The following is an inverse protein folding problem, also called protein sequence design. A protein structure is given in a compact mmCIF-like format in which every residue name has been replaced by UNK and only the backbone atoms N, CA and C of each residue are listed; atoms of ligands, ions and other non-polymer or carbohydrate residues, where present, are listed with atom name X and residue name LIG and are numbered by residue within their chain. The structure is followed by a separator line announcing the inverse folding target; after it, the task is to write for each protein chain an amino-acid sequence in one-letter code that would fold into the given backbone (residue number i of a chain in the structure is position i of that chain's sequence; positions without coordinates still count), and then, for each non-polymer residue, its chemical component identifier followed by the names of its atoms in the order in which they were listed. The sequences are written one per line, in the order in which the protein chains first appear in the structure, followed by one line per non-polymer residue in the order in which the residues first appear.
data_IF_819548758865
#
_entry.id   IF_819548758865
#
_cell.length_a   1.000
_cell.length_b   1.000
_cell.length_c   1.000
_cell.angle_alpha   90.00
_cell.angle_beta   90.00
_cell.angle_gamma   90.00
#
_symmetry.space_group_name_H-M   'P 1'
#
loop_
_entity.id
_entity.type
_entity.pdbx_description
1 polymer ?
#
# COMPACT_ATOMS: atom_id res chain seq x y z
N UNK A 1 4.70 12.41 7.13
CA UNK A 1 3.59 11.96 6.44
C UNK A 1 3.85 10.73 5.99
N UNK A 2 1.94 10.53 5.23
CA UNK A 2 2.24 8.88 3.92
C UNK A 2 3.58 8.79 2.94
N UNK A 3 3.44 7.76 2.98
CA UNK A 3 4.82 7.75 1.69
C UNK A 3 4.12 8.19 0.56
N UNK A 4 4.61 8.49 -1.01
CA UNK A 4 3.71 9.05 -2.21
C UNK A 4 3.19 7.56 -2.52
N UNK A 5 4.15 6.44 -2.45
CA UNK A 5 3.74 5.16 -3.09
C UNK A 5 4.28 3.42 -2.49
N UNK A 6 4.13 2.65 -3.00
CA UNK A 6 4.64 1.65 -2.13
C UNK A 6 5.82 1.02 -2.09
N UNK A 7 6.81 1.76 -2.90
CA UNK A 7 8.08 1.68 -3.54
C UNK A 7 8.71 1.93 -2.64
N UNK A 8 8.54 3.38 -1.99
CA UNK A 8 9.17 3.99 -0.87
C UNK A 8 9.49 3.38 0.69
N UNK A 9 8.82 2.24 0.68
CA UNK A 9 8.50 1.11 1.84
C UNK A 9 10.03 0.82 1.46
N UNK A 10 10.21 -0.38 0.67
CA UNK A 10 11.25 -0.84 0.19
C UNK A 10 12.60 -0.43 -0.20
N UNK A 11 12.71 0.93 -0.85
CA UNK A 11 13.37 1.75 -1.77
C UNK A 11 14.23 2.37 -0.03
N UNK A 12 13.40 2.92 0.85
CA UNK A 12 14.19 3.17 2.48
C UNK A 12 13.79 4.65 2.31
N UNK A 13 13.76 5.33 3.45
CA UNK A 13 13.42 6.63 3.56
C UNK A 13 14.89 6.91 4.58
N UNK A 14 15.25 8.70 4.05
CA UNK A 14 16.28 9.10 4.56
C UNK A 14 15.98 9.28 6.35
N UNK A 15 17.23 8.39 6.82
CA UNK A 15 16.73 8.81 8.41
C UNK A 15 17.21 10.51 8.70
N UNK A 16 16.80 11.31 8.98
CA UNK A 16 16.99 12.59 8.97
C UNK A 16 17.64 12.90 10.87
N UNK A 17 18.10 11.95 11.69
CA UNK A 17 18.89 11.93 12.89
C UNK A 17 20.18 11.76 12.33
N UNK A 18 20.17 10.88 11.07
CA UNK A 18 21.36 10.47 10.93
C UNK A 18 22.35 11.37 10.24
N UNK A 19 23.57 11.60 10.43
CA UNK A 19 24.67 12.73 10.32
C UNK A 19 25.22 11.91 8.69
N UNK A 20 25.09 10.67 8.83
CA UNK A 20 25.77 10.00 7.88
C UNK A 20 24.65 9.72 6.61
N UNK A 21 23.12 10.03 6.67
CA UNK A 21 22.45 10.05 5.90
C UNK A 21 21.81 8.56 5.74
N UNK A 22 21.63 7.60 6.64
CA UNK A 22 21.39 6.32 6.48
C UNK A 22 20.29 6.28 6.10
N UNK A 23 19.74 5.51 5.13
CA UNK A 23 18.40 4.97 5.02
C UNK A 23 18.07 3.65 6.19
N UNK A 24 16.75 4.37 6.54
CA UNK A 24 16.32 3.17 7.39
C UNK A 24 15.04 2.19 6.23
N UNK A 25 14.90 0.88 6.15
CA UNK A 25 13.85 0.76 5.47
C UNK A 25 12.47 -0.03 6.06
N UNK A 26 11.33 0.01 5.17
CA UNK A 26 9.99 -0.72 6.59
C UNK A 26 9.56 -2.26 5.93
N UNK A 27 9.82 -2.26 4.72
CA UNK A 27 9.58 -3.69 3.91
C UNK A 27 10.85 -4.45 3.09
N UNK A 28 11.06 -5.34 3.33
CA UNK A 28 12.33 -6.24 2.63
C UNK A 28 12.03 -5.84 1.09
N UNK A 29 10.54 -6.63 1.03
CA UNK A 29 9.47 -6.05 -0.67
C UNK A 29 8.47 -6.00 -0.22
N UNK A 30 7.64 -5.43 -1.52
CA UNK A 30 6.43 -4.98 -1.47
C UNK A 30 5.10 -6.75 -1.73
N UNK A 31 4.65 -6.77 -0.32
CA UNK A 31 3.78 -8.51 -0.85
C UNK A 31 2.89 -8.11 -1.72
N UNK A 32 2.54 -9.29 -2.38
CA UNK A 32 1.54 -9.72 -3.53
C UNK A 32 0.04 -9.27 -2.76
N UNK A 33 -1.05 -9.39 -3.10
CA UNK A 33 -2.05 -9.44 -3.00
C UNK A 33 -2.21 -11.24 -3.33
N UNK A 34 -2.54 -11.71 -2.12
CA UNK A 34 -2.72 -13.36 -2.59
C UNK A 34 -3.77 -13.63 -3.24
N UNK A 35 -5.24 -12.82 -3.45
CA UNK A 35 -6.32 -12.89 -3.99
C UNK A 35 -6.36 -12.41 -5.49
N UNK A 36 -4.98 -11.98 -6.05
CA UNK A 36 -5.28 -11.62 -7.09
C UNK A 36 -4.23 -12.24 -7.92
N UNK A 37 -4.53 -12.90 -9.27
CA UNK A 37 -3.29 -13.24 -10.18
C UNK A 37 -2.32 -12.27 -10.55
N UNK A 38 -1.20 -12.95 -10.54
CA UNK A 38 0.00 -12.38 -10.74
C UNK A 38 0.35 -11.37 -12.08
N UNK A 39 0.30 -10.36 -12.07
CA UNK A 39 0.94 -9.55 -13.45
C UNK A 39 2.05 -8.70 -12.65
N UNK A 40 3.14 -8.61 -13.68
CA UNK A 40 4.67 -8.24 -13.42
C UNK A 40 4.78 -6.96 -12.40
N UNK A 41 3.64 -5.67 -12.99
CA UNK A 41 4.20 -4.27 -13.09
C UNK A 41 3.27 -3.95 -12.33
N UNK A 42 2.21 -4.01 -11.61
CA UNK A 42 1.04 -4.21 -10.80
C UNK A 42 1.27 -3.53 -8.93
N UNK A 43 2.90 -3.18 -8.82
CA UNK A 43 2.99 -2.80 -7.30
C UNK A 43 2.59 -3.76 -6.20
N UNK A 44 2.42 -5.13 -6.68
CA UNK A 44 2.13 -6.17 -5.75
C UNK A 44 0.21 -6.60 -5.92
N UNK A 45 -0.45 -5.67 -6.84
CA UNK A 45 -1.93 -6.69 -7.37
C UNK A 45 -2.72 -5.20 -6.13
N UNK A 46 -2.01 -4.82 -5.20
CA UNK A 46 -2.80 -3.57 -4.31
C UNK A 46 -3.44 -2.32 -5.09
N UNK A 47 -4.96 -2.13 -4.81
CA UNK A 47 -5.72 -0.87 -4.76
C UNK A 47 -5.30 -0.13 -3.49
N UNK A 48 -5.32 1.18 -3.84
CA UNK A 48 -4.25 2.51 -2.67
C UNK A 48 -5.47 3.19 -2.35
N UNK A 49 -5.24 4.12 -1.08
CA UNK A 49 -6.35 4.59 -0.86
C UNK A 49 -5.21 5.67 -0.32
N UNK A 50 -5.70 6.55 -0.03
CA UNK A 50 -5.15 8.20 0.19
C UNK A 50 -5.06 8.66 1.82
N UNK A 51 -4.48 9.52 2.77
CA UNK A 51 -4.88 10.21 3.69
C UNK A 51 -6.27 10.79 3.22
N UNK A 52 -6.11 11.63 2.18
CA UNK A 52 -7.73 12.78 2.05
C UNK A 52 -8.74 12.57 1.57
N UNK A 53 -8.46 10.67 1.81
CA UNK A 53 -9.90 10.24 1.10
C UNK A 53 -10.54 9.96 2.25
N UNK A 54 -11.82 10.18 2.25
CA UNK A 54 -12.75 9.30 3.25
C UNK A 54 -12.76 8.25 3.84
N UNK A 55 -13.34 7.12 4.92
CA UNK A 55 -13.75 5.80 5.07
C UNK A 55 -14.94 5.99 4.33
N UNK A 56 -16.04 6.01 4.40
CA UNK A 56 -17.56 5.95 3.10
C UNK A 56 -16.85 6.28 2.05
N UNK A 57 -15.78 6.48 1.25
CA UNK A 57 -15.62 7.20 0.21
C UNK A 57 -13.85 6.84 -0.04
N UNK A 58 -13.41 5.83 -0.08
CA UNK A 58 -11.85 5.71 -0.28
C UNK A 58 -11.60 6.16 -1.94
N UNK A 59 -10.20 6.88 -1.94
CA UNK A 59 -9.28 7.10 -3.12
C UNK A 59 -8.37 6.91 -3.07
N UNK A 60 -7.74 6.52 -4.42
CA UNK A 60 -6.03 6.77 -5.03
C UNK A 60 -5.71 8.30 -4.28
N UNK A 61 -4.92 9.10 -4.39
CA UNK A 61 -4.33 10.21 -4.37
C UNK A 61 -2.67 10.75 -4.32
N UNK A 62 -2.35 11.34 -3.75
CA UNK A 62 -0.83 11.92 -3.86
C UNK A 62 -0.01 11.22 -2.32
N UNK A 63 -0.56 10.16 -1.55
CA UNK A 63 0.00 9.63 -0.77
C UNK A 63 -0.72 8.07 -0.40
N UNK A 64 -0.14 7.16 0.16
CA UNK A 64 -0.78 5.57 0.30
C UNK A 64 -0.72 5.64 1.75
N UNK A 65 -1.88 5.76 2.29
CA UNK A 65 -2.28 5.68 3.84
C UNK A 65 -2.84 3.82 4.12
N UNK A 66 -3.31 3.03 2.82
CA UNK A 66 -3.61 2.12 3.77
C UNK A 66 -4.11 1.30 1.87
N UNK A 67 -3.97 -0.44 1.63
CA UNK A 67 -4.02 -0.63 0.79
C UNK A 67 -5.26 -1.75 0.81
N UNK A 68 -5.79 -2.00 0.03
CA UNK A 68 -7.23 -3.31 -0.08
C UNK A 68 -7.06 -3.95 -1.79
N UNK A 69 -7.83 -5.48 -1.40
CA UNK A 69 -7.56 -6.38 -2.25
C UNK A 69 -8.53 -5.88 -3.57
N UNK A 70 -8.36 -6.04 -4.91
CA UNK A 70 -8.81 -5.50 -6.03
C UNK A 70 -9.29 -7.07 -6.03
N UNK A 71 -9.40 -8.14 -6.00
CA UNK A 71 -10.25 -9.20 -5.44
C UNK A 71 -11.92 -8.87 -5.86
N UNK A 72 -12.52 -9.44 -6.80
CA UNK A 72 -14.25 -9.85 -6.60
C UNK A 72 -14.30 -10.67 -5.59
N UNK A 73 -15.33 -10.51 -4.87
CA UNK A 73 -15.26 -11.58 -3.79
C UNK A 73 -16.01 -10.93 -2.44
N UNK A 74 -16.30 -11.74 -1.21
CA UNK A 74 -16.51 -11.30 -0.24
C UNK A 74 -15.92 -12.33 1.26
N UNK A 75 -15.72 -12.10 2.52
CA UNK A 75 -14.66 -12.60 3.08
C UNK A 75 -15.69 -13.44 3.67
N UNK A 76 -15.79 -14.22 5.16
CA UNK A 76 -16.58 -15.28 5.59
C UNK A 76 -17.66 -14.40 6.39
N UNK A 77 -17.66 -13.41 6.30
CA UNK A 77 -18.33 -12.48 7.65
C UNK A 77 -19.08 -11.82 5.89
N UNK A 78 -19.02 -12.11 5.22
CA UNK A 78 -20.03 -11.11 3.70
C UNK A 78 -19.24 -9.90 3.35
N UNK A 79 -18.12 -8.96 3.93
CA UNK A 79 -17.80 -7.97 3.73
C UNK A 79 -17.09 -8.23 2.14
N UNK A 80 -16.89 -7.51 0.91
CA UNK A 80 -16.30 -7.47 0.44
C UNK A 80 -14.66 -7.37 0.24
N UNK A 81 -13.88 -8.05 -0.27
CA UNK A 81 -12.53 -7.89 -0.04
C UNK A 81 -11.68 -6.48 -0.21
N UNK A 82 -12.25 -5.42 -0.91
CA UNK A 82 -12.00 -4.38 -0.87
C UNK A 82 -12.13 -3.34 -0.16
N UNK A 83 -13.28 -3.43 0.86
CA UNK A 83 -14.03 -2.84 1.81
C UNK A 83 -13.48 -2.92 3.27
N UNK A 84 -12.38 -4.74 3.61
CA UNK A 84 -11.52 -4.49 4.36
C UNK A 84 -10.94 -3.79 4.53
#
# INVERSE_FOLDING_TARGET
GYPPNLQVLVDGVRDVRSAKGAKFYFLRRIPRDPLVAVKGDDEGGWGLRAYASSPDNPREGEDVFDVYSKARGKGLNNIPYGQW
#
